data_IF_414375810569
#
_entry.id   IF_414375810569
#
_cell.length_a   1.000
_cell.length_b   1.000
_cell.length_c   1.000
_cell.angle_alpha   90.00
_cell.angle_beta   90.00
_cell.angle_gamma   90.00
#
_symmetry.space_group_name_H-M   'P 1'
#
loop_
_entity.id
_entity.type
_entity.pdbx_description
1 polymer ?
#
# COMPACT_ATOMS: atom_id res chain seq x y z
N UNK A 1 -21.38 -13.43 -2.92
CA UNK A 1 -20.13 -14.32 -2.19
C UNK A 1 -19.41 -13.16 -1.83
N UNK A 2 -18.42 -12.56 -0.73
CA UNK A 2 -17.15 -11.99 -1.06
C UNK A 2 -16.07 -12.90 -1.59
N UNK A 3 -15.12 -12.04 -2.60
CA UNK A 3 -14.16 -12.90 -3.41
C UNK A 3 -12.97 -13.05 -2.39
N UNK A 4 -12.33 -14.14 -1.87
CA UNK A 4 -11.24 -13.98 -1.53
C UNK A 4 -9.76 -13.63 -2.05
N UNK A 5 -8.59 -13.51 -1.21
CA UNK A 5 -7.64 -13.13 -2.64
C UNK A 5 -6.92 -14.68 -3.04
N UNK A 6 -7.01 -14.80 -4.26
CA UNK A 6 -6.28 -15.82 -5.03
C UNK A 6 -4.50 -15.92 -4.87
N UNK A 7 -4.10 -16.29 -5.53
CA UNK A 7 -2.80 -15.97 -5.71
C UNK A 7 -2.71 -14.80 -6.58
N UNK A 8 -1.94 -13.61 -5.66
CA UNK A 8 -1.73 -12.35 -6.94
C UNK A 8 -1.48 -12.71 -8.11
N UNK A 9 -1.91 -11.74 -8.67
CA UNK A 9 -1.46 -12.31 -10.54
C UNK A 9 -0.15 -13.41 -10.71
N UNK A 10 -0.12 -14.12 -11.38
CA UNK A 10 1.20 -15.05 -11.45
C UNK A 10 2.05 -14.57 -11.56
N UNK A 11 1.96 -13.15 -12.07
CA UNK A 11 3.14 -12.52 -12.59
C UNK A 11 4.30 -11.96 -11.54
N UNK A 12 3.63 -12.04 -10.08
CA UNK A 12 4.31 -10.93 -9.06
C UNK A 12 4.67 -12.28 -8.13
N UNK A 13 6.13 -12.46 -7.82
CA UNK A 13 6.48 -13.44 -6.67
C UNK A 13 6.58 -12.28 -5.77
N UNK A 14 5.12 -12.25 -4.89
CA UNK A 14 5.72 -11.94 -3.61
C UNK A 14 6.15 -13.21 -2.42
N UNK A 15 6.78 -12.53 -1.32
CA UNK A 15 7.44 -13.50 -0.04
C UNK A 15 6.25 -14.26 -0.05
N UNK A 16 6.47 -15.40 0.47
CA UNK A 16 5.49 -16.59 0.39
C UNK A 16 4.15 -15.99 2.01
N UNK A 17 4.66 -15.38 3.39
CA UNK A 17 4.37 -15.30 3.72
C UNK A 17 3.26 -13.88 3.45
N UNK A 18 3.64 -13.07 2.85
CA UNK A 18 2.47 -11.99 2.26
C UNK A 18 1.57 -12.87 1.88
N UNK A 19 1.85 -13.82 0.56
CA UNK A 19 0.54 -14.41 0.24
C UNK A 19 -0.19 -15.46 0.85
N UNK A 20 0.35 -16.25 1.78
CA UNK A 20 -0.16 -16.51 3.27
C UNK A 20 -1.32 -15.84 3.94
N UNK A 21 -0.70 -14.44 3.88
CA UNK A 21 -1.69 -13.35 4.74
C UNK A 21 -2.75 -12.88 4.05
N UNK A 22 -2.39 -12.66 2.43
CA UNK A 22 -3.15 -11.92 1.74
C UNK A 22 -4.54 -13.37 1.43
N UNK A 23 -4.28 -14.53 1.19
CA UNK A 23 -5.49 -15.84 0.70
C UNK A 23 -5.80 -15.67 2.21
N UNK A 24 -6.03 -15.13 3.52
CA UNK A 24 -7.15 -15.40 5.02
C UNK A 24 -8.09 -13.84 4.75
N UNK A 25 -7.59 -13.09 3.52
CA UNK A 25 -8.50 -11.96 3.70
C UNK A 25 -9.18 -12.09 2.12
N UNK A 26 -10.26 -11.17 2.36
CA UNK A 26 -10.96 -10.84 1.03
C UNK A 26 -10.91 -9.67 -0.01
N UNK A 27 -10.89 -9.94 -0.81
CA UNK A 27 -10.25 -8.39 -2.05
C UNK A 27 -10.96 -7.22 -1.47
N UNK A 28 -12.67 -7.24 -0.91
CA UNK A 28 -12.82 -5.65 -0.40
C UNK A 28 -12.42 -5.38 1.09
N UNK A 29 -11.18 -6.08 1.82
CA UNK A 29 -11.13 -5.75 3.29
C UNK A 29 -9.50 -5.54 2.91
N UNK A 30 -8.87 -5.31 1.95
CA UNK A 30 -7.62 -4.56 1.09
C UNK A 30 -7.39 -3.52 0.92
N UNK A 31 -6.70 -2.52 0.84
CA UNK A 31 -6.92 -1.54 0.32
C UNK A 31 -4.96 -0.65 0.08
N UNK A 32 -5.01 0.32 -1.10
CA UNK A 32 -3.84 0.19 -1.07
C UNK A 32 -3.95 2.06 -1.20
N UNK A 33 -3.42 2.78 0.33
CA UNK A 33 -2.69 4.07 0.05
C UNK A 33 -2.39 4.96 -0.75
N UNK A 34 -3.11 5.52 -1.45
CA UNK A 34 -3.03 6.65 -2.93
C UNK A 34 -1.26 6.86 -2.99
N UNK A 35 -0.92 7.19 -2.08
CA UNK A 35 0.48 7.57 -1.68
C UNK A 35 1.43 6.16 -1.56
N UNK A 36 1.31 4.84 -1.49
CA UNK A 36 1.73 4.01 -2.23
C UNK A 36 1.53 3.73 -3.16
N UNK A 37 0.45 4.06 -4.18
CA UNK A 37 0.31 3.64 -5.01
C UNK A 37 1.24 4.70 -6.43
N UNK A 38 1.85 6.46 -5.78
CA UNK A 38 1.98 7.12 -6.18
C UNK A 38 3.18 6.71 -6.49
N UNK A 39 4.53 6.25 -5.45
CA UNK A 39 5.49 5.68 -5.21
C UNK A 39 5.68 4.29 -6.07
N UNK A 40 4.62 3.34 -6.12
CA UNK A 40 5.03 2.59 -7.54
C UNK A 40 4.82 3.14 -8.65
N UNK A 41 4.22 4.37 -9.22
CA UNK A 41 4.56 4.69 -10.55
C UNK A 41 5.66 5.17 -10.80
N UNK A 42 5.94 6.09 -9.28
CA UNK A 42 7.52 6.46 -9.51
C UNK A 42 8.83 5.07 -9.91
N UNK A 43 8.60 4.02 -9.33
CA UNK A 43 9.08 3.18 -9.35
C UNK A 43 9.13 2.16 -10.75
N UNK A 44 7.39 2.32 -11.28
CA UNK A 44 7.85 1.85 -12.91
C UNK A 44 8.41 3.01 -13.95
N UNK A 45 8.41 4.10 -13.96
CA UNK A 45 9.33 4.85 -14.23
C UNK A 45 10.76 4.52 -14.86
N UNK A 46 11.05 4.19 -13.02
CA UNK A 46 12.75 4.01 -13.43
C UNK A 46 12.96 2.73 -13.28
N UNK A 47 11.98 1.58 -13.87
CA UNK A 47 12.72 0.40 -14.75
C UNK A 47 13.00 0.31 -15.92
N UNK A 48 13.89 -0.42 -16.61
CA UNK A 48 14.35 -0.82 -18.06
C UNK A 48 13.04 -1.11 -18.78
N UNK A 49 12.03 -1.83 -17.89
CA UNK A 49 10.80 -1.73 -19.07
C UNK A 49 9.45 -1.44 -18.48
N UNK A 50 9.13 -0.31 -18.55
CA UNK A 50 8.09 0.16 -18.14
C UNK A 50 7.20 0.01 -18.10
N UNK A 51 6.72 -0.02 -20.11
CA UNK A 51 5.56 -0.64 -20.26
C UNK A 51 4.75 -1.91 -19.67
N UNK A 52 6.07 -3.00 -18.99
CA UNK A 52 5.77 -4.14 -18.70
C UNK A 52 5.08 -4.59 -17.26
N UNK A 53 6.18 -3.11 -16.49
CA UNK A 53 5.92 -3.09 -15.37
C UNK A 53 4.43 -2.50 -14.61
N UNK A 54 3.97 -1.47 -15.70
CA UNK A 54 2.75 -0.59 -15.41
C UNK A 54 1.63 -1.70 -15.78
N UNK A 55 1.28 -2.33 -16.37
CA UNK A 55 1.05 -3.81 -16.86
C UNK A 55 0.71 -4.28 -15.65
N UNK A 56 1.84 -4.72 -14.89
CA UNK A 56 1.43 -5.63 -13.47
C UNK A 56 1.06 -4.41 -12.69
N UNK A 57 1.51 -3.55 -12.54
CA UNK A 57 0.69 -2.26 -11.30
C UNK A 57 -0.60 -2.51 -11.70
N UNK A 58 -0.92 -2.30 -13.06
CA UNK A 58 -2.72 -2.04 -13.15
C UNK A 58 -3.24 -3.30 -12.95
N UNK A 59 -2.73 -4.41 -13.07
CA UNK A 59 -2.82 -5.89 -11.97
C UNK A 59 -3.20 -5.88 -10.61
N UNK A 60 -2.23 -5.50 -10.15
CA UNK A 60 -2.27 -4.86 -8.41
C UNK A 60 -3.30 -4.05 -8.28
N UNK A 61 -3.51 -3.13 -8.93
CA UNK A 61 -4.40 -2.26 -8.39
C UNK A 61 -5.60 -2.58 -8.77
N UNK A 62 -6.02 -3.38 -9.43
CA UNK A 62 -7.20 -4.40 -10.14
C UNK A 62 -7.68 -5.38 -8.64
N UNK A 63 -6.69 -5.80 -8.36
CA UNK A 63 -6.76 -6.49 -6.87
C UNK A 63 -6.92 -6.09 -5.60
N UNK A 64 -6.27 -4.84 -5.79
CA UNK A 64 -5.94 -4.30 -4.26
C UNK A 64 -6.11 -2.49 -4.81
N UNK A 65 -7.70 -2.21 -4.55
CA UNK A 65 -7.62 -0.93 -5.25
C UNK A 65 -7.06 0.43 -4.46
N UNK A 66 -6.70 1.12 -5.07
CA UNK A 66 -6.47 2.38 -4.17
C UNK A 66 -7.75 3.76 -3.31
N UNK A 67 -7.30 3.87 -2.46
CA UNK A 67 -7.79 4.51 -1.20
C UNK A 67 -7.51 6.13 -1.64
N UNK A 68 -8.38 6.74 -2.14
CA UNK A 68 -7.94 8.67 -2.12
C UNK A 68 -6.78 8.99 -0.18
N UNK A 69 -5.97 9.74 -0.70
CA UNK A 69 -5.85 10.52 0.60
C UNK A 69 -6.44 11.81 0.99
N UNK A 70 -7.73 11.83 1.64
CA UNK A 70 -8.26 12.97 1.84
C UNK A 70 -7.65 14.30 3.07
N UNK A 71 -9.18 14.97 3.12
CA UNK A 71 -8.44 16.15 4.19
C UNK A 71 -8.67 15.24 5.80
N UNK A 72 -9.89 14.02 5.79
CA UNK A 72 -9.62 13.45 7.05
C UNK A 72 -8.73 12.55 7.78
N UNK A 73 -7.46 12.29 6.86
CA UNK A 73 -5.88 11.91 7.29
C UNK A 73 -5.48 12.69 8.01
N UNK A 74 -5.49 14.53 7.36
CA UNK A 74 -4.80 15.29 8.03
C UNK A 74 -4.55 15.74 9.50
N UNK A 75 -5.56 15.53 10.13
CA UNK A 75 -5.13 15.78 11.55
C UNK A 75 -4.33 14.16 12.51
N UNK A 76 -4.74 13.08 11.67
CA UNK A 76 -3.84 11.92 12.07
C UNK A 76 -2.02 11.95 12.03
N UNK A 77 -1.61 12.55 11.24
CA UNK A 77 -0.11 12.84 10.74
C UNK A 77 0.68 13.86 11.83
N UNK A 78 0.22 14.71 12.50
CA UNK A 78 0.62 15.21 13.36
C UNK A 78 1.25 14.60 14.54
N UNK A 79 0.44 13.61 15.05
CA UNK A 79 0.98 12.60 16.00
C UNK A 79 1.31 10.97 15.90
N UNK A 80 1.20 10.96 14.55
CA UNK A 80 2.00 10.01 13.96
C UNK A 80 3.60 10.19 13.83
N UNK A 81 3.63 11.69 13.09
CA UNK A 81 5.30 11.78 13.27
C UNK A 81 5.49 12.53 14.51
N UNK A 82 5.21 12.69 15.45
CA UNK A 82 5.63 12.78 16.47
C UNK A 82 6.09 11.37 17.42
N UNK A 83 5.54 10.23 16.98
CA UNK A 83 5.69 8.55 17.49
C UNK A 83 6.80 8.26 16.77
N UNK A 84 7.07 8.64 15.40
CA UNK A 84 8.44 8.11 14.63
C UNK A 84 9.26 8.31 15.18
N UNK A 85 9.66 9.85 15.68
CA UNK A 85 10.95 10.73 16.22
C UNK A 85 11.93 10.52 15.11
N UNK A 86 11.46 10.01 13.59
CA UNK A 86 12.80 10.05 12.51
C UNK A 86 12.35 11.93 11.92
N UNK A 87 13.10 12.90 11.49
CA UNK A 87 13.23 13.76 11.39
C UNK A 87 13.66 13.70 9.74
N UNK A 88 14.68 12.98 9.44
CA UNK A 88 15.38 12.97 8.52
C UNK A 88 15.33 12.17 7.09
N UNK A 89 14.12 11.21 7.31
CA UNK A 89 13.43 10.14 5.86
C UNK A 89 12.69 10.95 5.24
N UNK A 90 12.09 10.81 4.35
CA UNK A 90 11.22 10.83 2.70
C UNK A 90 9.31 10.43 3.82
N UNK A 91 9.07 11.90 4.12
CA UNK A 91 8.12 11.79 5.15
C UNK A 91 6.40 10.95 4.79
N UNK A 92 6.88 10.07 3.21
CA UNK A 92 5.63 9.36 3.09
C UNK A 92 5.26 8.32 3.65
N UNK A 93 6.04 7.34 4.08
CA UNK A 93 5.86 6.45 5.08
C UNK A 93 5.02 6.67 6.53
N UNK A 94 5.11 8.01 7.35
CA UNK A 94 4.22 8.35 7.93
C UNK A 94 2.63 9.08 7.29
N UNK A 95 3.11 9.55 6.31
CA UNK A 95 1.53 9.39 5.84
C UNK A 95 0.81 8.90 5.47
N UNK A 96 1.42 7.34 4.84
CA UNK A 96 0.53 6.23 4.82
C UNK A 96 -0.02 5.52 6.07
N UNK A 97 0.81 5.85 7.10
CA UNK A 97 0.71 5.31 8.65
C UNK A 97 -0.61 6.46 8.92
N UNK A 98 -0.77 7.79 8.73
CA UNK A 98 -1.39 8.95 8.94
C UNK A 98 -2.99 8.37 8.29
N UNK A 99 -2.69 7.82 7.18
CA UNK A 99 -3.95 7.44 5.94
C UNK A 99 -4.61 5.91 6.69
N UNK A 100 -3.92 5.41 7.22
CA UNK A 100 -4.28 3.99 8.09
C UNK A 100 -5.00 4.61 9.07
N UNK A 101 -4.93 5.44 9.91
CA UNK A 101 -5.40 5.80 11.26
C UNK A 101 -6.40 6.20 10.98
N UNK A 102 -7.04 7.11 10.02
CA UNK A 102 -7.93 7.85 9.55
C UNK A 102 -9.07 7.08 9.49
N UNK A 103 -9.23 6.03 8.85
CA UNK A 103 -10.53 5.06 8.77
C UNK A 103 -10.27 3.63 9.82
N UNK A 104 -9.48 3.76 11.00
CA UNK A 104 -9.15 3.17 11.60
C UNK A 104 -8.66 1.54 11.08
N UNK A 105 -7.75 1.44 10.19
CA UNK A 105 -7.11 0.27 9.54
C UNK A 105 -5.92 0.00 10.12
N UNK A 106 -6.00 -1.37 9.98
CA UNK A 106 -4.26 -2.61 10.61
C UNK A 106 -3.48 -1.73 9.11
N UNK A 107 -2.37 -0.78 8.91
CA UNK A 107 -1.18 -0.78 8.30
C UNK A 107 -0.50 -2.27 8.70
N UNK A 108 -0.40 -2.52 7.09
CA UNK A 108 0.44 -3.95 6.75
C UNK A 108 2.00 -2.80 6.18
N UNK A 109 2.81 -3.21 6.43
CA UNK A 109 4.01 -2.68 5.86
C UNK A 109 5.22 -4.17 6.22
N UNK A 110 6.30 -3.86 5.47
CA UNK A 110 7.39 -4.80 5.74
C UNK A 110 8.43 -4.04 6.38
N UNK A 111 8.41 -2.24 6.45
CA UNK A 111 9.24 -1.40 7.47
C UNK A 111 9.06 -1.63 9.15
N UNK A 112 9.31 -2.02 9.64
CA UNK A 112 9.63 -2.29 10.98
C UNK A 112 9.89 -0.97 12.06
N UNK A 113 10.14 -0.13 11.67
CA UNK A 113 11.01 0.56 12.14
C UNK A 113 10.42 2.06 12.31
#
# INVERSE_FOLDING_TARGET
MRRRFGRLNREFAQPEQVAKRLARCYTEDVLMSAITSAKLEDGVAAWATPARERRRLAALIDDIPGAPFDVAAAPAYGPVRDATGERKKDHLDERIAAHAVSPDVALVTNDER
#
